data_IF_345353397385
#
_entry.id   IF_345353397385
#
_cell.length_a   1.000
_cell.length_b   1.000
_cell.length_c   1.000
_cell.angle_alpha   90.00
_cell.angle_beta   90.00
_cell.angle_gamma   90.00
#
_symmetry.space_group_name_H-M   'P 1'
#
loop_
_entity.id
_entity.type
_entity.pdbx_description
1 polymer ?
#
# COMPACT_ATOMS: atom_id res chain seq x y z
N UNK A 1 8.72 -37.24 12.18
CA UNK A 1 9.54 -36.54 10.88
C UNK A 1 9.62 -37.50 9.85
N UNK A 2 9.23 -37.41 8.49
CA UNK A 2 9.06 -38.14 7.45
C UNK A 2 10.76 -38.48 6.98
N UNK A 3 10.88 -39.19 5.91
CA UNK A 3 12.26 -40.22 5.65
C UNK A 3 12.54 -38.52 4.52
N UNK A 4 11.93 -38.18 3.88
CA UNK A 4 12.57 -37.03 3.23
C UNK A 4 12.35 -35.67 3.50
N UNK A 5 12.05 -35.57 4.91
CA UNK A 5 11.92 -34.50 5.54
C UNK A 5 13.44 -34.25 6.33
N UNK A 6 14.28 -35.74 6.53
CA UNK A 6 15.36 -36.23 7.15
C UNK A 6 16.39 -35.80 6.04
N UNK A 7 15.89 -36.68 5.01
CA UNK A 7 16.68 -36.26 3.61
C UNK A 7 17.20 -34.54 3.08
N UNK A 8 16.16 -34.05 2.90
CA UNK A 8 16.05 -32.51 2.76
C UNK A 8 17.16 -31.42 4.01
N UNK A 9 16.19 -32.06 5.22
CA UNK A 9 17.66 -30.88 6.03
C UNK A 9 18.90 -31.30 6.31
N UNK A 10 19.19 -32.70 5.92
CA UNK A 10 20.81 -33.06 5.96
C UNK A 10 21.42 -31.98 5.03
N UNK A 11 20.75 -31.81 3.99
CA UNK A 11 21.19 -31.12 2.79
C UNK A 11 21.25 -29.88 3.42
N UNK A 12 20.21 -28.65 4.17
CA UNK A 12 19.93 -27.90 4.43
C UNK A 12 21.14 -27.16 5.74
N UNK A 13 20.98 -28.45 6.89
CA UNK A 13 21.87 -28.58 7.84
C UNK A 13 23.59 -28.58 7.48
N UNK A 14 23.83 -28.74 6.19
CA UNK A 14 25.33 -29.10 5.98
C UNK A 14 25.70 -27.54 4.90
N UNK A 15 24.53 -26.94 4.15
CA UNK A 15 24.78 -25.82 3.72
C UNK A 15 24.70 -24.65 4.43
N UNK A 16 23.65 -24.47 5.13
CA UNK A 16 22.72 -23.64 5.67
C UNK A 16 22.49 -23.38 6.94
N UNK A 17 23.55 -23.71 8.07
CA UNK A 17 23.57 -24.30 9.52
C UNK A 17 22.41 -23.71 10.37
N UNK A 18 22.48 -21.97 10.25
CA UNK A 18 22.05 -20.90 10.83
C UNK A 18 20.60 -20.96 10.17
N UNK A 19 20.42 -21.42 8.89
CA UNK A 19 18.82 -21.97 8.56
C UNK A 19 17.97 -23.18 9.17
N UNK A 20 18.73 -24.12 9.34
CA UNK A 20 18.27 -25.01 10.01
C UNK A 20 17.86 -24.99 11.31
N UNK A 21 18.86 -24.22 12.21
CA UNK A 21 18.97 -23.94 13.44
C UNK A 21 17.24 -23.38 13.48
N UNK A 22 17.06 -22.29 12.44
CA UNK A 22 15.63 -21.32 12.15
C UNK A 22 14.27 -22.46 12.31
N UNK A 23 14.65 -23.35 11.22
CA UNK A 23 13.35 -24.55 11.11
C UNK A 23 13.29 -25.37 12.24
N UNK A 24 14.03 -25.51 12.87
CA UNK A 24 13.71 -26.26 14.03
C UNK A 24 12.98 -25.82 14.71
N UNK A 25 12.57 -24.81 14.86
CA UNK A 25 11.63 -24.03 15.59
C UNK A 25 9.91 -23.95 14.98
N UNK A 26 10.21 -24.13 13.87
CA UNK A 26 8.83 -24.09 12.66
C UNK A 26 7.85 -25.19 13.17
N UNK A 27 6.85 -24.84 13.35
CA UNK A 27 5.40 -25.84 13.45
C UNK A 27 4.63 -26.21 12.44
N UNK A 28 5.37 -27.01 10.86
CA UNK A 28 4.05 -27.15 10.13
C UNK A 28 2.98 -27.69 10.35
N UNK A 29 2.37 -28.42 11.65
CA UNK A 29 1.59 -28.74 12.18
C UNK A 29 0.47 -27.98 12.17
N UNK A 30 0.61 -27.05 12.18
CA UNK A 30 -0.41 -25.47 12.58
C UNK A 30 -0.87 -25.27 10.68
N UNK A 31 -0.59 -25.92 9.79
CA UNK A 31 -0.98 -25.55 8.69
C UNK A 31 -1.86 -26.69 7.96
N UNK A 32 -2.90 -26.60 7.88
CA UNK A 32 -4.11 -27.67 7.25
C UNK A 32 -3.63 -28.24 5.97
N UNK A 33 -2.54 -28.88 5.81
CA UNK A 33 -2.20 -29.63 4.42
C UNK A 33 -3.00 -30.40 3.92
N UNK A 34 -3.61 -30.53 2.69
CA UNK A 34 -4.00 -31.93 1.75
C UNK A 34 -3.41 -32.44 0.73
N UNK A 35 -3.58 -33.41 0.08
CA UNK A 35 -2.66 -33.69 -1.51
C UNK A 35 -3.76 -33.22 -2.56
N UNK A 36 -3.65 -32.28 -3.60
CA UNK A 36 -4.67 -32.51 -4.29
C UNK A 36 -4.46 -32.66 -5.80
N UNK A 37 -5.21 -33.75 -6.34
CA UNK A 37 -4.97 -34.74 -7.46
C UNK A 37 -5.46 -34.09 -8.39
N UNK A 38 -4.77 -33.26 -9.87
CA UNK A 38 -5.15 -33.23 -11.17
C UNK A 38 -4.82 -34.46 -12.27
N UNK A 39 -4.15 -34.13 -13.23
CA UNK A 39 -3.16 -34.52 -14.09
C UNK A 39 -1.91 -34.47 -13.35
N UNK A 40 -1.51 -33.85 -12.94
CA UNK A 40 -0.28 -33.55 -11.82
C UNK A 40 -0.69 -33.65 -10.17
N UNK A 41 0.22 -33.50 -9.24
CA UNK A 41 -0.27 -33.64 -7.75
C UNK A 41 0.24 -32.33 -7.48
N UNK A 42 -0.37 -31.67 -6.37
CA UNK A 42 -0.07 -30.56 -5.67
C UNK A 42 -0.47 -30.71 -4.33
N UNK A 43 0.06 -29.90 -3.42
CA UNK A 43 -0.25 -29.96 -2.14
C UNK A 43 -1.15 -28.53 -1.61
N UNK A 44 -2.45 -28.80 -1.34
CA UNK A 44 -2.96 -27.59 -0.63
C UNK A 44 -2.62 -26.98 0.37
N UNK A 45 -2.44 -26.48 1.13
CA UNK A 45 -2.46 -25.63 2.39
C UNK A 45 -3.40 -24.55 2.94
N UNK A 46 -4.27 -24.78 3.67
CA UNK A 46 -4.74 -23.59 4.14
C UNK A 46 -6.24 -23.35 3.07
N UNK A 47 -6.65 -24.35 2.18
CA UNK A 47 -7.21 -24.67 0.90
C UNK A 47 -6.62 -23.60 -0.74
N UNK A 48 -4.87 -23.28 -0.32
CA UNK A 48 -4.40 -22.85 -1.49
C UNK A 48 -3.59 -23.54 -1.53
N UNK A 49 -3.42 -23.87 -2.96
CA UNK A 49 -3.03 -24.94 -4.11
C UNK A 49 -1.51 -24.47 -3.55
N UNK A 50 -0.36 -24.90 -3.94
CA UNK A 50 1.25 -24.38 -3.93
C UNK A 50 1.78 -24.02 -5.58
N UNK A 51 0.71 -25.02 -6.83
CA UNK A 51 0.93 -25.12 -7.69
C UNK A 51 0.03 -25.66 -8.54
N UNK A 52 -0.12 -25.29 -9.58
CA UNK A 52 -1.29 -25.54 -10.42
C UNK A 52 -1.45 -27.40 -10.19
N UNK A 53 -2.64 -27.96 -10.09
CA UNK A 53 -2.86 -29.28 -10.17
C UNK A 53 -3.37 -30.34 -11.32
N UNK A 54 -2.67 -29.15 -12.67
CA UNK A 54 -2.93 -29.68 -13.77
C UNK A 54 -1.49 -29.84 -14.65
N UNK A 55 -0.65 -28.78 -14.30
CA UNK A 55 0.51 -28.92 -15.23
C UNK A 55 1.38 -27.61 -14.23
N UNK A 56 2.39 -28.25 -13.51
CA UNK A 56 3.41 -27.74 -13.22
C UNK A 56 4.37 -27.19 -13.84
N UNK A 57 5.09 -27.58 -13.87
CA UNK A 57 6.26 -27.64 -14.87
C UNK A 57 5.50 -25.79 -15.89
N UNK A 58 4.18 -26.02 -16.70
CA UNK A 58 4.17 -24.91 -17.37
C UNK A 58 3.93 -23.47 -16.89
N UNK A 59 3.41 -23.56 -15.13
CA UNK A 59 3.53 -22.40 -14.60
C UNK A 59 4.47 -21.74 -14.15
N UNK A 60 5.69 -22.91 -13.76
CA UNK A 60 6.99 -22.19 -13.22
C UNK A 60 8.12 -22.03 -14.72
N UNK A 61 7.80 -22.51 -15.55
CA UNK A 61 8.17 -21.64 -16.95
C UNK A 61 7.39 -20.47 -17.30
N UNK A 62 6.26 -20.27 -16.87
CA UNK A 62 5.62 -19.20 -17.30
C UNK A 62 6.38 -18.15 -16.31
N UNK A 63 6.18 -18.15 -14.81
CA UNK A 63 7.09 -17.65 -14.32
C UNK A 63 9.05 -16.76 -14.57
N UNK A 64 9.24 -18.11 -14.98
CA UNK A 64 10.49 -18.16 -15.68
C UNK A 64 10.97 -17.25 -16.46
N UNK A 65 9.87 -17.29 -17.50
CA UNK A 65 10.03 -16.47 -19.02
C UNK A 65 9.56 -15.03 -19.18
N UNK A 66 9.19 -14.70 -17.64
CA UNK A 66 9.31 -13.15 -17.70
C UNK A 66 10.99 -12.35 -17.09
N UNK A 67 11.88 -13.44 -17.20
CA UNK A 67 12.64 -13.00 -16.20
C UNK A 67 13.77 -12.37 -18.12
N UNK A 68 14.63 -11.35 -17.79
CA UNK A 68 15.51 -11.09 -18.92
C UNK A 68 16.27 -12.04 -19.38
N UNK A 69 16.52 -12.80 -20.56
CA UNK A 69 17.26 -13.95 -20.55
C UNK A 69 18.44 -13.99 -20.77
N UNK A 70 19.48 -12.40 -20.18
CA UNK A 70 20.44 -12.50 -20.14
C UNK A 70 20.71 -12.50 -18.45
N UNK A 71 20.14 -12.14 -17.93
CA UNK A 71 20.22 -12.45 -16.38
C UNK A 71 20.78 -13.68 -15.81
N UNK A 72 22.30 -13.57 -14.99
CA UNK A 72 23.09 -14.17 -14.45
C UNK A 72 22.40 -14.47 -12.85
N UNK A 73 21.91 -13.82 -12.39
CA UNK A 73 21.68 -13.62 -10.59
C UNK A 73 19.86 -13.21 -10.89
N UNK A 74 19.18 -14.27 -10.07
CA UNK A 74 17.55 -14.21 -9.86
C UNK A 74 17.71 -14.68 -8.42
N UNK A 75 16.76 -13.80 -7.75
CA UNK A 75 16.05 -14.45 -6.39
C UNK A 75 14.34 -14.77 -6.68
N UNK A 76 14.08 -15.95 -5.59
CA UNK A 76 12.73 -16.43 -6.06
C UNK A 76 12.51 -16.08 -4.78
N UNK A 77 11.47 -15.28 -4.39
CA UNK A 77 10.31 -15.15 -3.09
C UNK A 77 9.08 -16.03 -3.21
N UNK A 78 9.52 -16.63 -1.76
CA UNK A 78 8.72 -18.25 -2.19
C UNK A 78 9.53 -19.52 -3.04
N UNK A 79 8.82 -20.56 -2.29
CA UNK A 79 9.02 -21.87 -2.87
C UNK A 79 8.29 -22.87 -3.72
N UNK A 80 6.77 -22.86 -3.57
CA UNK A 80 5.90 -23.28 -4.20
C UNK A 80 6.14 -24.77 -4.04
N UNK A 81 6.00 -25.70 -4.86
CA UNK A 81 6.36 -26.85 -4.71
C UNK A 81 7.28 -27.83 -5.09
N UNK A 82 8.35 -26.28 -5.27
CA UNK A 82 9.77 -26.54 -5.99
C UNK A 82 10.05 -26.78 -7.29
N UNK A 83 8.99 -26.20 -8.20
CA UNK A 83 9.43 -26.39 -10.05
C UNK A 83 9.98 -25.45 -10.20
N UNK A 84 10.21 -23.80 -9.54
CA UNK A 84 10.92 -22.97 -10.02
C UNK A 84 12.16 -23.16 -9.72
N UNK A 85 12.30 -23.10 -8.69
CA UNK A 85 14.02 -23.87 -7.56
C UNK A 85 14.52 -24.88 -8.82
N UNK A 86 13.95 -25.34 -8.78
CA UNK A 86 14.41 -26.78 -9.87
C UNK A 86 15.04 -26.67 -11.45
N UNK A 87 14.06 -25.90 -11.82
CA UNK A 87 14.50 -25.14 -13.40
C UNK A 87 15.47 -24.61 -13.69
N UNK A 88 14.98 -23.70 -12.53
CA UNK A 88 16.55 -22.74 -12.64
C UNK A 88 18.23 -22.86 -12.31
N UNK A 89 17.84 -24.10 -11.48
CA UNK A 89 18.92 -25.03 -11.24
C UNK A 89 19.45 -25.87 -12.12
N UNK A 90 18.85 -26.06 -13.62
CA UNK A 90 18.74 -26.54 -14.46
C UNK A 90 19.56 -25.55 -15.62
N UNK A 91 18.83 -24.42 -15.49
CA UNK A 91 19.42 -23.08 -16.30
C UNK A 91 20.77 -22.93 -16.09
N UNK A 92 22.08 -23.72 -16.94
CA UNK A 92 23.06 -23.29 -16.34
C UNK A 92 23.90 -21.63 -16.91
N UNK A 93 22.79 -20.52 -17.70
CA UNK A 93 23.47 -19.64 -17.51
C UNK A 93 23.36 -18.60 -16.07
N UNK A 94 22.63 -18.92 -15.20
CA UNK A 94 22.72 -18.21 -14.12
C UNK A 94 23.59 -18.97 -13.64
N UNK A 95 24.51 -18.00 -12.53
CA UNK A 95 25.70 -18.16 -11.54
C UNK A 95 24.92 -17.87 -10.04
N UNK A 96 24.12 -17.16 -9.95
CA UNK A 96 23.84 -16.86 -8.53
C UNK A 96 22.14 -17.38 -8.47
N UNK A 97 21.59 -18.09 -7.47
CA UNK A 97 20.42 -18.52 -7.33
C UNK A 97 19.73 -18.08 -5.86
N UNK A 98 19.39 -17.16 -5.60
CA UNK A 98 18.58 -16.59 -4.31
C UNK A 98 17.10 -17.40 -4.17
N UNK A 99 17.19 -18.46 -2.67
CA UNK A 99 15.86 -18.77 -2.72
C UNK A 99 15.70 -18.07 -1.13
N UNK A 100 14.15 -17.42 -1.14
CA UNK A 100 13.47 -16.42 0.09
C UNK A 100 12.59 -17.32 0.57
N UNK A 101 12.51 -18.28 1.06
CA UNK A 101 11.44 -18.98 1.94
C UNK A 101 10.45 -18.25 3.09
N UNK A 102 9.45 -17.52 2.45
CA UNK A 102 8.11 -16.68 2.97
C UNK A 102 7.36 -16.88 4.23
N UNK A 103 7.61 -18.54 4.68
CA UNK A 103 7.03 -18.72 5.51
C UNK A 103 7.92 -20.16 5.72
N UNK A 104 8.27 -20.26 6.90
CA UNK A 104 9.31 -21.44 7.61
C UNK A 104 8.60 -22.86 7.93
N UNK A 105 7.38 -22.53 8.41
CA UNK A 105 6.06 -23.53 8.46
C UNK A 105 6.03 -24.50 6.93
N UNK A 106 5.97 -23.64 6.17
CA UNK A 106 5.30 -23.67 5.05
C UNK A 106 6.71 -24.71 4.10
N UNK A 107 7.66 -23.79 3.97
CA UNK A 107 8.80 -25.18 3.81
C UNK A 107 9.59 -26.52 4.74
N UNK A 108 9.02 -26.38 5.32
CA UNK A 108 9.38 -27.91 6.13
C UNK A 108 8.13 -28.97 6.01
N UNK A 109 7.06 -28.05 5.79
CA UNK A 109 6.17 -29.00 5.28
C UNK A 109 6.28 -29.47 4.13
N UNK A 110 6.70 -28.58 3.19
CA UNK A 110 7.12 -29.14 2.06
C UNK A 110 7.91 -30.22 1.66
N UNK A 111 9.40 -30.04 2.70
CA UNK A 111 10.34 -30.99 2.72
C UNK A 111 9.56 -32.16 3.28
N UNK A 112 9.13 -32.48 4.13
CA UNK A 112 8.19 -33.71 4.53
C UNK A 112 7.36 -34.36 3.80
N UNK A 113 7.20 -33.68 2.39
CA UNK A 113 6.22 -34.27 1.60
C UNK A 113 6.79 -34.30 0.00
N UNK A 114 7.35 -33.68 0.11
CA UNK A 114 8.63 -33.18 -1.11
C UNK A 114 9.98 -34.05 -1.28
N UNK A 115 10.95 -35.07 -1.96
CA UNK A 115 12.58 -34.50 -2.19
C UNK A 115 12.29 -33.34 -2.96
N UNK A 116 13.33 -32.34 -2.58
CA UNK A 116 13.87 -31.55 -2.89
C UNK A 116 15.41 -31.29 -2.91
N UNK A 117 15.67 -32.26 -3.14
CA UNK A 117 17.47 -32.63 -3.00
C UNK A 117 18.27 -31.81 -4.28
N UNK A 118 17.14 -31.75 -5.24
CA UNK A 118 17.86 -31.41 -6.63
C UNK A 118 18.64 -29.81 -6.46
N UNK A 119 17.29 -28.83 -6.15
CA UNK A 119 18.13 -27.49 -6.37
C UNK A 119 19.01 -27.27 -4.75
N UNK A 120 18.57 -27.73 -3.82
CA UNK A 120 18.78 -27.75 -2.59
C UNK A 120 20.66 -28.27 -2.49
N UNK A 121 21.10 -29.10 -3.65
CA UNK A 121 22.34 -29.73 -3.60
C UNK A 121 23.15 -28.53 -4.50
N UNK A 122 22.49 -27.79 -5.55
CA UNK A 122 23.60 -26.96 -6.46
C UNK A 122 24.16 -26.05 -6.01
N UNK A 123 25.47 -25.83 -6.22
CA UNK A 123 26.21 -24.79 -5.65
C UNK A 123 26.18 -23.60 -5.54
N UNK A 124 25.43 -23.28 -6.61
CA UNK A 124 24.94 -22.16 -7.50
C UNK A 124 23.48 -21.11 -6.38
N UNK A 125 22.76 -22.05 -5.70
CA UNK A 125 21.99 -21.62 -5.09
C UNK A 125 22.22 -21.38 -3.52
N UNK A 126 21.43 -20.39 -3.05
CA UNK A 126 21.70 -19.63 -1.51
C UNK A 126 20.07 -19.86 -1.12
N UNK A 127 20.05 -20.02 0.11
CA UNK A 127 18.67 -19.83 0.99
C UNK A 127 18.75 -18.62 2.09
N UNK A 128 18.07 -17.46 1.88
CA UNK A 128 18.04 -16.99 2.64
C UNK A 128 16.90 -16.94 3.41
N UNK A 129 16.30 -16.87 4.44
CA UNK A 129 15.32 -17.00 5.51
C UNK A 129 14.90 -15.52 5.93
N UNK A 130 15.29 -14.52 5.86
CA UNK A 130 15.34 -13.23 6.23
C UNK A 130 15.56 -11.97 5.30
N UNK A 131 14.82 -12.12 4.10
CA UNK A 131 15.07 -10.93 3.25
C UNK A 131 14.62 -9.76 3.87
N UNK A 132 14.93 -8.78 2.99
CA UNK A 132 14.93 -7.53 3.01
C UNK A 132 13.53 -6.67 2.83
N UNK A 133 12.76 -6.43 4.42
CA UNK A 133 11.60 -6.02 3.90
C UNK A 133 10.92 -5.13 3.07
N UNK A 134 12.51 -3.88 2.69
CA UNK A 134 11.61 -3.07 2.70
C UNK A 134 12.91 -2.29 0.44
N UNK A 135 13.15 -3.49 0.33
CA UNK A 135 14.04 -3.47 -1.49
C UNK A 135 13.45 -4.61 -1.62
N UNK A 136 13.24 -5.11 -2.52
CA UNK A 136 13.50 -5.85 -3.69
C UNK A 136 14.58 -6.36 -4.67
N UNK A 137 15.04 -7.49 -5.03
CA UNK A 137 16.02 -7.79 -5.52
C UNK A 137 15.51 -7.51 -7.31
N UNK A 138 16.71 -7.07 -8.15
CA UNK A 138 16.31 -6.38 -9.54
C UNK A 138 15.72 -7.01 -10.28
N UNK A 139 16.51 -8.22 -10.26
CA UNK A 139 15.59 -9.80 -11.15
C UNK A 139 14.80 -10.67 -10.00
N UNK A 140 13.62 -11.23 -10.15
CA UNK A 140 12.89 -11.81 -9.25
C UNK A 140 11.75 -12.55 -9.75
N UNK A 141 11.07 -13.67 -8.76
CA UNK A 141 10.38 -14.50 -8.68
C UNK A 141 9.70 -14.55 -8.04
N UNK A 142 8.21 -14.04 -7.72
CA UNK A 142 7.42 -14.03 -6.67
C UNK A 142 6.38 -14.89 -6.81
N UNK A 143 6.32 -16.51 -6.08
CA UNK A 143 5.70 -17.68 -5.71
C UNK A 143 4.09 -16.96 -5.60
N UNK A 144 3.05 -17.10 -5.97
CA UNK A 144 1.61 -15.95 -5.72
C UNK A 144 0.87 -17.09 -4.71
N UNK A 145 1.60 -18.57 -4.32
CA UNK A 145 1.13 -19.34 -3.30
C UNK A 145 1.26 -18.83 -2.13
N UNK A 146 2.59 -18.87 -2.14
CA UNK A 146 3.76 -18.66 -0.89
C UNK A 146 3.32 -16.65 -0.35
N UNK A 147 2.79 -16.01 -1.31
CA UNK A 147 2.34 -14.67 -1.09
C UNK A 147 1.11 -14.41 -0.15
N UNK A 148 0.32 -15.34 -0.06
CA UNK A 148 -1.28 -16.03 0.21
C UNK A 148 -0.94 -16.48 1.44
N UNK A 149 -0.07 -17.59 1.56
CA UNK A 149 0.13 -18.20 2.64
C UNK A 149 1.52 -18.09 2.95
N UNK A 150 2.10 -16.29 3.50
CA UNK A 150 3.24 -15.63 4.38
C UNK A 150 2.61 -15.57 5.71
N UNK A 151 4.13 -16.03 5.76
CA UNK A 151 4.16 -15.69 7.58
C UNK A 151 4.01 -13.98 7.71
N UNK A 152 3.77 -13.44 9.36
CA UNK A 152 3.49 -12.77 10.08
C UNK A 152 4.61 -11.69 9.57
N UNK A 153 5.75 -11.85 9.44
CA UNK A 153 7.06 -11.50 9.88
C UNK A 153 7.47 -10.93 8.42
N UNK A 154 7.19 -11.90 7.06
CA UNK A 154 7.00 -11.12 6.00
C UNK A 154 6.08 -10.64 5.25
N UNK A 155 5.21 -9.67 5.97
CA UNK A 155 3.27 -9.41 5.64
C UNK A 155 4.15 -8.14 4.57
N UNK A 156 4.88 -7.17 5.31
CA UNK A 156 5.64 -6.14 4.55
C UNK A 156 6.03 -6.59 3.09
N UNK A 157 6.89 -7.81 3.31
CA UNK A 157 7.74 -8.20 1.66
C UNK A 157 6.63 -8.42 0.73
N UNK A 158 5.43 -9.22 0.96
CA UNK A 158 4.41 -9.62 0.49
C UNK A 158 3.86 -8.17 -0.42
N UNK A 159 3.29 -6.81 0.83
CA UNK A 159 2.61 -5.80 0.12
C UNK A 159 3.60 -5.78 -0.97
N UNK A 160 4.99 -5.29 -0.50
CA UNK A 160 5.71 -4.62 -1.58
C UNK A 160 6.29 -5.31 -2.75
N UNK A 161 5.87 -6.74 -2.85
CA UNK A 161 6.06 -7.67 -4.04
C UNK A 161 4.68 -7.69 -4.91
N UNK A 162 3.38 -7.87 -3.96
CA UNK A 162 1.87 -7.16 -4.79
C UNK A 162 2.03 -6.02 -5.73
N UNK A 163 2.40 -5.09 -4.48
CA UNK A 163 2.29 -3.52 -5.55
C UNK A 163 3.54 -3.42 -6.52
N UNK A 164 4.39 -4.04 -6.72
CA UNK A 164 5.35 -3.94 -7.66
C UNK A 164 4.79 -4.82 -8.88
N UNK A 165 4.56 -5.98 -8.62
CA UNK A 165 3.89 -6.72 -9.35
C UNK A 165 2.62 -5.99 -10.36
N UNK A 166 1.70 -6.05 -9.89
CA UNK A 166 0.66 -5.33 -10.38
C UNK A 166 0.56 -3.59 -10.74
N UNK A 167 1.36 -2.92 -10.39
CA UNK A 167 2.16 -1.41 -11.01
C UNK A 167 1.89 -1.39 -12.27
N UNK A 168 2.62 -1.92 -13.26
CA UNK A 168 2.02 -2.16 -14.81
C UNK A 168 0.43 -2.39 -14.99
N UNK A 169 -0.19 -3.01 -14.16
CA UNK A 169 -1.77 -3.55 -14.88
C UNK A 169 -2.27 -1.94 -14.57
N UNK A 170 -2.38 -1.74 -12.81
CA UNK A 170 -2.96 -0.51 -12.07
C UNK A 170 -2.55 1.16 -12.92
N UNK A 171 -1.60 1.24 -13.41
CA UNK A 171 -1.15 2.47 -13.88
C UNK A 171 -1.96 2.64 -15.57
N UNK A 172 -2.20 1.13 -16.04
CA UNK A 172 -3.19 1.42 -17.50
C UNK A 172 -3.99 2.13 -17.87
N UNK A 173 -4.78 1.95 -16.62
CA UNK A 173 -6.31 3.20 -16.35
C UNK A 173 -5.86 4.34 -16.12
N UNK A 174 -4.58 4.63 -16.38
CA UNK A 174 -4.25 6.45 -15.93
C UNK A 174 -3.29 6.97 -17.14
N UNK A 175 -3.61 6.35 -18.25
CA UNK A 175 -2.77 6.59 -19.38
C UNK A 175 -3.44 8.39 -20.10
N UNK A 176 -2.34 9.08 -20.38
CA UNK A 176 -2.94 10.63 -21.25
C UNK A 176 -3.96 10.45 -22.12
N UNK A 177 -3.90 9.22 -22.75
CA UNK A 177 -4.75 9.33 -24.06
C UNK A 177 -5.66 8.43 -23.71
N UNK A 178 -6.75 8.88 -22.02
CA UNK A 178 -7.46 8.52 -21.25
C UNK A 178 -8.60 9.29 -21.96
N UNK A 179 -9.78 9.18 -22.71
CA UNK A 179 -10.80 9.98 -23.06
C UNK A 179 -11.72 10.46 -22.24
N UNK A 180 -11.63 9.95 -21.10
CA UNK A 180 -12.95 10.62 -19.67
C UNK A 180 -11.89 11.96 -18.89
N UNK A 181 -10.54 11.40 -18.92
CA UNK A 181 -9.46 11.91 -18.44
C UNK A 181 -9.31 13.27 -19.46
N UNK A 182 -9.46 13.52 -20.12
CA UNK A 182 -8.89 14.69 -21.89
C UNK A 182 -10.25 15.15 -21.58
N UNK A 183 -11.81 14.52 -21.67
CA UNK A 183 -12.97 15.58 -21.50
C UNK A 183 -13.06 16.21 -20.26
N UNK A 184 -12.67 15.76 -19.08
CA UNK A 184 -12.50 16.47 -17.49
C UNK A 184 -11.86 17.32 -17.38
N UNK A 185 -10.28 17.00 -18.35
CA UNK A 185 -9.62 18.43 -18.26
C UNK A 185 -10.17 19.62 -18.98
N UNK A 186 -10.37 19.25 -20.42
CA UNK A 186 -10.84 20.28 -20.94
C UNK A 186 -11.94 21.32 -19.74
N UNK A 187 -12.92 20.61 -19.58
CA UNK A 187 -14.16 20.82 -18.67
C UNK A 187 -13.94 21.76 -17.74
N UNK A 188 -12.37 21.81 -17.27
CA UNK A 188 -11.78 22.09 -16.04
C UNK A 188 -11.12 23.40 -16.40
N UNK A 189 -10.72 23.31 -18.06
CA UNK A 189 -9.20 24.20 -18.32
C UNK A 189 -9.97 25.32 -17.48
N UNK A 190 -11.15 25.92 -18.10
CA UNK A 190 -10.86 27.58 -17.91
C UNK A 190 -10.35 28.10 -16.37
N UNK A 191 -11.40 27.41 -15.24
CA UNK A 191 -11.46 27.23 -13.94
C UNK A 191 -9.52 27.14 -13.04
N UNK A 192 -8.91 26.16 -14.03
CA UNK A 192 -7.84 25.92 -14.25
C UNK A 192 -6.63 27.44 -14.15
N UNK A 193 -6.81 27.98 -15.15
CA UNK A 193 -6.44 29.18 -15.79
C UNK A 193 -6.98 30.17 -14.73
N UNK A 194 -8.05 29.90 -13.99
CA UNK A 194 -8.46 31.51 -13.35
C UNK A 194 -7.98 31.58 -11.96
N UNK A 195 -7.99 30.19 -11.50
CA UNK A 195 -7.68 29.71 -9.84
C UNK A 195 -6.30 30.04 -9.85
N UNK A 196 -6.23 30.63 -8.66
CA UNK A 196 -4.95 30.55 -8.28
C UNK A 196 -3.58 29.24 -8.50
N UNK A 197 -2.33 29.50 -8.10
CA UNK A 197 -1.69 28.29 -7.79
C UNK A 197 -1.89 27.71 -6.21
N UNK A 198 -1.93 26.77 -5.77
CA UNK A 198 -1.95 26.11 -4.54
C UNK A 198 -0.99 26.29 -3.95
N UNK A 199 0.86 26.71 -4.99
CA UNK A 199 1.64 27.09 -4.08
C UNK A 199 1.68 28.78 -3.56
N UNK A 200 0.89 29.50 -3.66
CA UNK A 200 0.56 30.69 -3.09
C UNK A 200 -0.02 30.45 -1.45
N UNK A 201 -0.50 29.35 -1.39
CA UNK A 201 -0.80 28.90 0.04
C UNK A 201 0.25 28.96 0.85
N UNK A 202 1.46 28.77 0.36
CA UNK A 202 3.01 29.51 1.63
C UNK A 202 2.76 30.75 1.92
N UNK A 203 1.82 31.54 1.52
CA UNK A 203 1.56 33.16 1.96
C UNK A 203 0.79 33.29 3.00
N UNK A 204 0.01 32.56 3.07
CA UNK A 204 -1.55 32.52 3.97
C UNK A 204 -1.12 31.74 4.82
N UNK A 205 -0.10 30.55 5.21
CA UNK A 205 -0.13 29.10 6.02
C UNK A 205 1.32 29.56 6.22
N UNK A 206 1.85 29.46 7.52
CA UNK A 206 3.40 28.60 7.65
C UNK A 206 3.48 28.00 9.26
N UNK A 207 2.39 27.42 9.18
CA UNK A 207 2.17 26.20 10.07
C UNK A 207 3.88 25.85 11.42
N UNK A 208 3.61 25.93 11.99
CA UNK A 208 4.78 24.99 13.34
C UNK A 208 3.90 23.60 12.71
N UNK A 209 3.04 23.28 13.02
CA UNK A 209 2.37 22.21 12.92
C UNK A 209 0.95 22.19 11.96
N UNK A 210 0.87 20.89 11.35
CA UNK A 210 -0.51 20.58 10.69
C UNK A 210 -1.31 19.70 11.15
N UNK A 211 -2.85 19.10 11.46
CA UNK A 211 -3.30 18.28 11.37
C UNK A 211 -4.07 17.55 9.60
N UNK A 212 -3.24 16.36 9.72
CA UNK A 212 -4.05 15.77 8.51
C UNK A 212 -5.12 15.16 8.33
N UNK A 213 -6.41 15.25 8.20
CA UNK A 213 -7.94 14.65 8.58
C UNK A 213 -8.35 13.81 7.50
N UNK A 214 -7.90 12.34 7.55
CA UNK A 214 -8.34 11.63 6.42
C UNK A 214 -10.12 10.87 6.74
N UNK A 215 -10.49 9.98 6.36
CA UNK A 215 -12.01 9.60 5.95
C UNK A 215 -11.69 8.21 6.90
N UNK A 216 -11.20 7.70 7.56
CA UNK A 216 -10.63 6.31 8.23
C UNK A 216 -11.69 6.33 9.47
N UNK A 217 -12.36 5.42 9.42
CA UNK A 217 -12.86 5.29 11.19
C UNK A 217 -12.63 5.74 12.33
N UNK A 218 -10.92 5.60 12.59
CA UNK A 218 -10.72 6.24 13.93
C UNK A 218 -11.02 7.62 13.79
N UNK A 219 -11.00 8.49 13.18
CA UNK A 219 -11.40 9.70 13.25
C UNK A 219 -12.66 9.70 14.23
N UNK A 220 -13.56 9.11 14.08
CA UNK A 220 -14.61 9.31 15.30
C UNK A 220 -14.19 9.69 16.57
N UNK A 221 -13.40 8.90 17.21
CA UNK A 221 -12.33 9.06 18.51
C UNK A 221 -11.93 10.04 18.63
N UNK A 222 -11.55 11.19 17.94
CA UNK A 222 -10.99 12.73 18.14
C UNK A 222 -11.86 14.04 17.80
N UNK A 223 -12.82 13.67 17.34
CA UNK A 223 -13.72 14.91 17.07
C UNK A 223 -13.76 16.22 18.14
N UNK A 224 -13.40 15.37 19.60
CA UNK A 224 -12.97 16.28 20.47
C UNK A 224 -11.91 17.01 20.74
N UNK A 225 -11.25 16.55 20.31
CA UNK A 225 -9.81 16.97 20.13
C UNK A 225 -9.77 17.69 19.11
N UNK A 226 -10.40 17.58 18.37
CA UNK A 226 -10.53 18.47 16.74
C UNK A 226 -11.07 19.78 16.85
N UNK A 227 -11.96 19.87 17.51
CA UNK A 227 -12.96 20.83 18.25
C UNK A 227 -12.08 21.59 18.98
N UNK A 228 -11.71 21.21 20.09
CA UNK A 228 -10.63 22.10 21.11
C UNK A 228 -9.65 22.48 20.17
N UNK A 229 -8.58 21.86 19.53
CA UNK A 229 -7.57 22.99 18.35
C UNK A 229 -8.14 23.49 17.48
N UNK A 230 -9.31 23.38 16.97
CA UNK A 230 -9.87 24.69 15.92
C UNK A 230 -10.10 26.10 16.79
N UNK A 231 -10.67 25.73 18.49
CA UNK A 231 -10.81 26.43 19.37
C UNK A 231 -9.68 27.90 19.66
N UNK A 232 -8.48 27.07 19.79
CA UNK A 232 -7.26 27.78 19.95
C UNK A 232 -7.37 29.34 18.96
N UNK A 233 -6.41 30.07 19.55
CA UNK A 233 -5.98 31.59 19.02
C UNK A 233 -5.34 31.08 17.50
N UNK A 234 -5.29 31.73 16.33
CA UNK A 234 -4.82 31.86 15.31
C UNK A 234 -3.43 31.35 15.28
N UNK A 235 -2.67 32.13 16.12
CA UNK A 235 -1.35 32.30 16.26
C UNK A 235 -0.45 30.87 16.80
N UNK A 236 -1.57 29.85 17.51
CA UNK A 236 -1.38 28.78 17.76
C UNK A 236 -2.02 27.69 17.97
N UNK A 237 -3.04 27.94 16.72
CA UNK A 237 -3.68 26.72 16.37
C UNK A 237 -2.93 26.03 14.75
N UNK A 238 -3.19 24.66 15.15
CA UNK A 238 -2.59 23.86 14.12
C UNK A 238 -3.20 24.20 12.62
N UNK A 239 -3.06 24.21 11.41
CA UNK A 239 -3.35 24.29 10.30
C UNK A 239 -4.21 23.18 10.24
N UNK A 240 -5.49 22.88 10.30
CA UNK A 240 -6.19 21.78 9.54
C UNK A 240 -6.20 21.37 8.08
N UNK A 241 -6.09 20.45 8.03
CA UNK A 241 -5.82 19.74 6.09
C UNK A 241 -6.71 19.00 6.02
N UNK A 242 -7.95 18.75 5.79
CA UNK A 242 -8.86 17.48 5.05
C UNK A 242 -9.32 16.79 3.84
N UNK A 243 -9.07 15.76 3.46
CA UNK A 243 -9.83 15.24 2.60
C UNK A 243 -10.89 15.12 2.36
N UNK A 244 -11.92 15.46 0.98
CA UNK A 244 -12.75 15.87 0.60
C UNK A 244 -14.04 15.13 1.64
N UNK A 245 -13.49 13.52 1.52
CA UNK A 245 -14.63 12.37 2.23
C UNK A 245 -14.95 12.91 3.27
N UNK A 246 -13.40 13.24 4.33
CA UNK A 246 -13.81 13.57 5.44
C UNK A 246 -14.71 14.93 5.56
N UNK A 247 -14.84 15.93 4.95
CA UNK A 247 -15.76 16.95 5.12
C UNK A 247 -16.90 16.60 5.94
N UNK A 248 -17.66 16.06 5.31
CA UNK A 248 -19.28 15.60 6.06
C UNK A 248 -18.85 15.17 7.34
N UNK A 249 -18.90 14.58 7.48
CA UNK A 249 -18.34 13.89 9.21
C UNK A 249 -17.67 15.21 9.97
N UNK A 250 -16.77 16.25 9.41
CA UNK A 250 -16.32 17.01 10.11
C UNK A 250 -17.50 18.51 10.44
N UNK A 251 -18.10 18.85 9.46
CA UNK A 251 -19.22 19.46 9.72
C UNK A 251 -19.88 18.70 10.31
N UNK A 252 -20.79 17.97 10.44
CA UNK A 252 -22.01 17.88 11.22
C UNK A 252 -20.95 17.19 12.99
N UNK A 253 -19.66 17.21 12.97
CA UNK A 253 -19.38 17.45 14.32
C UNK A 253 -18.92 18.80 14.65
N UNK A 254 -19.74 20.33 13.76
CA UNK A 254 -18.86 21.25 13.94
C UNK A 254 -17.54 21.44 14.14
N UNK A 255 -16.64 20.78 12.68
CA UNK A 255 -15.58 21.00 12.77
C UNK A 255 -15.15 21.70 11.44
N UNK A 256 -14.65 22.40 11.39
CA UNK A 256 -13.92 23.20 9.70
C UNK A 256 -12.88 23.32 9.84
N UNK A 257 -12.63 22.32 8.08
CA UNK A 257 -10.88 22.98 8.60
C UNK A 257 -10.31 23.95 7.48
N UNK A 258 -9.21 24.10 7.73
CA UNK A 258 -8.46 25.56 6.93
C UNK A 258 -8.54 25.32 5.07
N UNK A 259 -8.07 24.18 5.07
CA UNK A 259 -8.20 23.61 3.47
C UNK A 259 -8.99 21.77 3.51
N UNK A 260 -9.20 21.70 2.25
CA UNK A 260 -10.28 20.51 2.10
C UNK A 260 -8.99 20.14 0.56
N UNK A 261 -8.59 19.03 0.31
CA UNK A 261 -8.27 18.47 -0.78
C UNK A 261 -8.83 17.59 -1.62
N UNK A 262 -9.23 17.63 -2.98
CA UNK A 262 -9.49 16.99 -3.55
C UNK A 262 -9.62 16.76 -4.95
N UNK A 263 -8.83 14.95 -5.19
CA UNK A 263 -8.23 14.74 -6.43
C UNK A 263 -9.16 13.65 -6.82
N UNK A 264 -10.10 12.34 -6.49
CA UNK A 264 -10.94 11.59 -7.22
C UNK A 264 -11.99 11.85 -8.29
N UNK A 265 -11.81 11.83 -9.32
CA UNK A 265 -12.65 11.70 -10.41
C UNK A 265 -14.23 11.38 -10.15
N UNK A 266 -14.26 10.58 -8.66
CA UNK A 266 -15.86 9.92 -8.74
C UNK A 266 -16.63 10.93 -7.53
N UNK A 267 -15.75 12.31 -7.12
CA UNK A 267 -16.12 12.82 -5.98
C UNK A 267 -17.36 13.67 -6.48
N UNK A 268 -18.52 13.38 -5.94
CA UNK A 268 -19.78 14.48 -6.78
C UNK A 268 -19.90 15.09 -5.00
N UNK A 269 -21.00 16.14 -5.26
CA UNK A 269 -21.50 16.74 -4.39
C UNK A 269 -22.21 15.78 -3.69
N UNK A 270 -23.26 14.81 -3.44
CA UNK A 270 -23.40 13.80 -2.79
C UNK A 270 -22.45 13.63 -1.76
N UNK A 271 -21.13 13.13 -2.13
CA UNK A 271 -19.92 13.30 -0.93
C UNK A 271 -19.56 14.29 -0.15
N UNK A 272 -20.36 15.18 -0.35
CA UNK A 272 -20.04 16.61 0.38
C UNK A 272 -21.18 16.90 1.48
N UNK A 273 -21.04 17.59 2.26
CA UNK A 273 -21.73 18.18 3.10
C UNK A 273 -23.21 18.85 2.08
N UNK A 274 -24.07 19.44 3.03
CA UNK A 274 -25.33 20.08 1.77
C UNK A 274 -24.95 21.46 1.63
N UNK A 275 -24.63 21.90 2.60
CA UNK A 275 -23.61 23.42 2.99
C UNK A 275 -22.35 23.11 2.97
N UNK A 276 -21.87 23.73 2.16
CA UNK A 276 -20.41 24.21 1.95
C UNK A 276 -19.62 25.33 2.91
N UNK A 277 -18.93 25.04 3.75
CA UNK A 277 -18.48 26.25 4.66
C UNK A 277 -17.45 27.02 4.12
N UNK A 278 -18.20 29.08 3.48
CA UNK A 278 -17.52 29.54 2.59
C UNK A 278 -16.09 30.07 3.23
N UNK A 279 -15.84 29.81 3.96
CA UNK A 279 -14.04 30.09 4.62
C UNK A 279 -13.08 28.71 4.80
N UNK A 280 -13.82 28.02 3.96
CA UNK A 280 -12.75 26.46 3.67
C UNK A 280 -12.45 26.79 2.09
N UNK A 281 -11.09 26.49 2.39
CA UNK A 281 -10.23 26.66 0.93
C UNK A 281 -10.15 25.41 0.17
N UNK A 282 -10.35 25.35 -1.15
CA UNK A 282 -10.54 23.84 -1.96
C UNK A 282 -9.00 24.17 -2.32
N UNK A 283 -8.17 22.74 -2.08
CA UNK A 283 -7.32 22.38 -3.19
C UNK A 283 -7.78 21.40 -4.14
N UNK A 284 -7.72 21.55 -5.38
CA UNK A 284 -8.27 20.55 -6.86
C UNK A 284 -7.24 20.01 -7.39
N UNK A 285 -7.60 19.00 -8.20
CA UNK A 285 -6.73 18.28 -9.44
C UNK A 285 -7.46 18.65 -10.55
N UNK A 286 -6.87 18.61 -12.16
CA UNK A 286 -7.72 18.97 -12.98
C UNK A 286 -8.49 17.60 -13.32
N UNK A 287 -8.84 16.32 -12.42
CA UNK A 287 -9.76 15.12 -12.31
C UNK A 287 -10.66 15.51 -11.75
N UNK A 288 -11.18 16.55 -10.76
CA UNK A 288 -11.90 16.99 -9.78
C UNK A 288 -13.35 17.12 -10.65
N UNK A 289 -14.75 16.97 -10.37
CA UNK A 289 -16.09 17.12 -11.13
C UNK A 289 -15.91 18.46 -11.54
N UNK A 290 -15.97 19.17 -12.33
CA UNK A 290 -16.73 20.75 -12.55
C UNK A 290 -17.97 21.00 -11.71
N UNK A 291 -18.70 20.34 -11.19
CA UNK A 291 -19.96 20.51 -9.96
C UNK A 291 -19.58 20.70 -9.14
N UNK A 292 -18.79 20.27 -8.68
CA UNK A 292 -17.97 20.13 -7.35
C UNK A 292 -17.29 21.58 -7.44
N UNK A 293 -16.30 22.04 -8.35
CA UNK A 293 -16.00 23.18 -8.56
C UNK A 293 -16.50 24.56 -8.74
N UNK A 294 -17.34 24.62 -9.17
CA UNK A 294 -18.81 25.48 -9.43
C UNK A 294 -18.89 25.77 -8.05
N UNK A 295 -19.60 24.46 -7.74
CA UNK A 295 -20.95 24.60 -5.85
C UNK A 295 -19.61 25.59 -4.48
N UNK A 296 -18.19 25.13 -5.16
CA UNK A 296 -17.32 25.19 -4.06
C UNK A 296 -17.38 27.07 -3.47
N UNK A 297 -17.82 27.34 -2.49
CA UNK A 297 -18.13 29.03 -1.87
C UNK A 297 -17.07 29.40 -1.89
N UNK A 298 -16.51 28.75 -1.37
CA UNK A 298 -14.62 29.60 -0.55
C UNK A 298 -13.67 29.81 -1.74
N UNK A 299 -12.24 30.07 -1.27
CA UNK A 299 -11.07 29.90 -2.20
C UNK A 299 -10.65 28.82 -3.11
N UNK A 300 -10.35 28.88 -4.21
CA UNK A 300 -9.90 27.31 -5.02
C UNK A 300 -8.36 27.86 -5.20
N UNK A 301 -7.75 26.51 -5.45
CA UNK A 301 -6.53 26.68 -5.82
C UNK A 301 -6.14 25.64 -6.29
N UNK A 302 -5.63 25.40 -7.54
CA UNK A 302 -5.13 24.23 -8.68
C UNK A 302 -3.72 23.84 -7.96
N UNK A 303 -3.91 22.71 -8.31
CA UNK A 303 -2.31 22.03 -7.96
C UNK A 303 -2.73 20.65 -8.65
N UNK A 304 -1.38 19.79 -9.17
CA UNK A 304 -1.43 19.06 -10.34
C UNK A 304 -0.74 17.70 -9.50
N UNK A 305 -0.52 16.09 -9.95
CA UNK A 305 0.15 15.27 -9.67
C UNK A 305 1.69 15.27 -10.45
N UNK A 306 2.25 14.27 -9.63
CA UNK A 306 3.63 14.31 -9.71
C UNK A 306 3.84 13.46 -11.40
N UNK A 307 2.66 13.23 -11.87
CA UNK A 307 2.80 11.90 -13.03
C UNK A 307 2.72 12.50 -14.39
N UNK A 308 3.93 11.95 -14.88
CA UNK A 308 3.82 13.08 -16.18
C UNK A 308 2.60 13.02 -17.07
N UNK A 309 1.30 13.13 -17.34
CA UNK A 309 0.16 13.02 -17.53
C UNK A 309 -0.23 14.64 -17.49
N UNK A 310 0.09 15.45 -16.68
CA UNK A 310 0.02 16.63 -16.23
C UNK A 310 1.51 17.32 -16.90
N UNK A 311 1.98 16.99 -17.06
CA UNK A 311 2.94 18.11 -17.55
C UNK A 311 3.15 18.62 -18.80
N UNK A 312 2.20 18.37 -19.98
CA UNK A 312 1.90 19.42 -20.89
C UNK A 312 1.15 20.40 -20.41
N UNK A 313 -0.09 20.38 -19.82
CA UNK A 313 -0.44 21.19 -19.11
C UNK A 313 0.20 21.74 -17.98
N UNK A 314 0.81 21.81 -17.01
CA UNK A 314 2.29 21.98 -15.93
C UNK A 314 3.23 23.31 -16.91
N UNK A 315 3.31 23.23 -18.01
CA UNK A 315 4.30 23.29 -18.98
C UNK A 315 3.81 24.82 -19.21
N UNK A 316 2.09 24.57 -19.63
CA UNK A 316 1.38 25.82 -20.36
C UNK A 316 0.77 26.75 -18.99
N UNK A 317 0.80 26.32 -17.97
CA UNK A 317 0.06 26.75 -16.75
C UNK A 317 0.49 26.18 -15.39
N UNK A 318 1.77 26.46 -15.13
CA UNK A 318 2.48 26.09 -14.30
C UNK A 318 2.13 25.88 -12.43
N UNK A 319 1.47 25.27 -12.00
CA UNK A 319 1.01 24.91 -10.34
C UNK A 319 1.98 23.96 -9.57
N UNK A 320 1.66 24.05 -8.61
CA UNK A 320 2.66 23.54 -7.29
C UNK A 320 2.36 21.79 -7.98
N UNK A 321 3.45 20.94 -8.06
CA UNK A 321 3.15 19.73 -8.07
C UNK A 321 3.46 18.81 -6.83
N UNK A 322 2.42 18.05 -6.16
CA UNK A 322 2.02 17.23 -5.32
C UNK A 322 1.85 15.76 -5.49
N UNK A 323 2.60 15.01 -4.27
CA UNK A 323 2.91 13.66 -4.38
C UNK A 323 1.41 13.06 -3.99
N UNK A 324 1.35 12.08 -5.31
CA UNK A 324 -0.21 11.32 -5.03
C UNK A 324 -0.09 9.82 -5.69
N UNK A 325 -0.27 8.81 -4.69
CA UNK A 325 -0.26 7.31 -5.38
C UNK A 325 -1.65 6.45 -4.77
N UNK A 326 -2.84 7.44 -5.65
CA UNK A 326 -3.78 6.95 -5.71
C UNK A 326 -4.84 7.24 -4.31
N UNK A 327 -4.57 7.86 -3.10
CA UNK A 327 -5.14 8.21 -2.25
C UNK A 327 -5.44 9.92 -1.87
N UNK A 328 -5.94 10.91 -2.02
CA UNK A 328 -6.38 11.82 -1.45
C UNK A 328 -5.62 12.31 0.13
N UNK A 329 -5.59 11.41 0.65
CA UNK A 329 -4.25 11.36 1.89
C UNK A 329 -2.56 11.84 1.64
N UNK A 330 -2.31 11.53 0.20
CA UNK A 330 -1.03 11.69 0.00
C UNK A 330 -0.81 13.07 -0.25
N UNK A 331 -1.28 13.64 -1.34
CA UNK A 331 -1.50 15.50 -1.43
C UNK A 331 -1.59 16.35 -0.10
N UNK A 332 -2.79 15.45 0.72
CA UNK A 332 -2.84 16.47 1.77
C UNK A 332 -1.79 16.64 2.68
N UNK A 333 -1.04 14.92 2.93
CA UNK A 333 0.59 15.33 3.72
C UNK A 333 1.21 16.06 2.86
N UNK A 334 1.80 16.24 1.73
CA UNK A 334 2.83 16.87 0.88
C UNK A 334 2.43 18.33 0.89
N UNK A 335 1.37 18.43 0.67
CA UNK A 335 0.90 19.73 1.29
C UNK A 335 1.25 20.34 2.39
N UNK A 336 1.11 19.64 3.43
CA UNK A 336 1.88 19.96 4.50
C UNK A 336 2.95 20.21 5.13
N UNK A 337 4.01 19.48 4.16
CA UNK A 337 5.30 19.44 3.85
C UNK A 337 5.79 20.58 2.94
N UNK A 338 5.19 20.69 1.82
CA UNK A 338 5.28 22.21 1.30
C UNK A 338 5.27 23.29 2.02
N UNK A 339 3.98 23.87 2.69
CA UNK A 339 3.84 24.49 3.61
C UNK A 339 4.72 24.28 5.02
N UNK A 340 5.90 23.78 5.42
CA UNK A 340 7.17 23.94 6.23
C UNK A 340 6.62 23.73 7.29
N UNK A 341 5.15 22.91 7.39
CA UNK A 341 5.11 22.28 9.00
C UNK A 341 6.25 21.30 9.39
N UNK A 342 6.58 21.58 10.28
CA UNK A 342 7.64 20.77 10.99
C UNK A 342 7.23 19.56 12.08
N UNK A 343 5.80 19.50 12.17
CA UNK A 343 4.64 18.25 12.96
C UNK A 343 3.71 17.84 12.33
N UNK A 344 3.46 16.90 11.86
CA UNK A 344 2.28 16.33 10.92
C UNK A 344 1.83 15.23 12.04
N UNK A 345 0.39 15.35 12.19
CA UNK A 345 -0.33 14.30 12.96
C UNK A 345 -1.57 14.11 12.03
N UNK A 346 -1.26 12.67 11.90
CA UNK A 346 -2.90 12.16 11.16
C UNK A 346 -3.76 11.49 11.71
N UNK A 347 -4.97 12.00 11.09
CA UNK A 347 -6.06 11.58 11.68
C UNK A 347 -6.55 10.75 10.68
N UNK A 348 -7.54 9.48 11.19
CA UNK A 348 -8.13 8.65 10.26
C UNK A 348 -7.64 8.16 8.62
N UNK A 349 -6.20 7.96 9.14
CA UNK A 349 -5.82 7.58 8.10
C UNK A 349 -5.54 5.74 8.34
N UNK A 350 -6.13 5.11 8.48
CA UNK A 350 -6.19 4.07 9.21
C UNK A 350 -5.61 2.94 7.46
N UNK A 351 -5.71 2.65 6.61
CA UNK A 351 -5.79 1.99 5.56
C UNK A 351 -5.98 0.13 5.73
N UNK A 352 -6.81 0.49 6.29
CA UNK A 352 -7.79 -0.91 7.09
C UNK A 352 -9.16 -1.04 7.71
N UNK A 353 -9.57 -1.70 7.98
CA UNK A 353 -11.86 -1.46 8.29
C UNK A 353 -11.34 -1.86 9.58
N UNK A 354 -10.71 -0.43 10.98
CA UNK A 354 -11.34 -0.82 12.35
C UNK A 354 -12.70 -1.13 12.84
N UNK A 355 -12.89 -2.00 12.86
CA UNK A 355 -14.30 -2.42 13.69
C UNK A 355 -15.18 -3.03 12.56
N UNK A 356 -14.27 -3.12 11.20
CA UNK A 356 -15.39 -3.85 10.25
C UNK A 356 -16.37 -2.64 9.75
N UNK A 357 -15.53 -1.14 9.72
CA UNK A 357 -16.43 -0.09 9.57
C UNK A 357 -15.19 0.30 8.34
N UNK A 358 -15.52 1.07 7.07
CA UNK A 358 -14.73 1.40 6.31
C UNK A 358 -14.32 2.94 5.72
N UNK A 359 -15.67 3.49 6.44
CA UNK A 359 -14.97 5.08 6.48
C UNK A 359 -15.84 5.95 7.85
N UNK A 360 -15.33 6.67 8.49
CA UNK A 360 -15.99 7.33 9.56
C UNK A 360 -16.96 8.20 8.61
N UNK A 361 -18.33 8.07 9.69
CA UNK A 361 -19.53 8.59 9.50
C UNK A 361 -20.89 7.82 8.15
N UNK A 362 -19.70 7.60 7.46
CA UNK A 362 -20.53 7.12 6.36
C UNK A 362 -20.96 5.43 6.19
N UNK A 363 -22.64 4.77 5.77
CA UNK A 363 -22.75 3.69 5.93
C UNK A 363 -21.67 2.99 5.00
N UNK A 364 -21.73 1.56 5.48
CA UNK A 364 -20.51 0.33 4.38
C UNK A 364 -20.51 0.32 3.51
N UNK A 365 -19.78 0.55 2.42
CA UNK A 365 -19.90 -0.08 0.94
C UNK A 365 -20.45 2.00 0.29
N UNK A 366 -20.21 2.71 0.79
CA UNK A 366 -20.97 3.79 -0.11
C UNK A 366 -19.69 4.36 -0.40
N UNK A 367 -18.21 4.66 -0.07
CA UNK A 367 -17.28 5.09 -0.67
C UNK A 367 -16.60 4.37 -1.60
N UNK A 368 -16.37 3.53 -1.58
CA UNK A 368 -15.27 2.53 -1.98
C UNK A 368 -16.03 0.87 -1.56
N UNK A 369 -14.82 -0.21 -1.94
CA UNK A 369 -15.67 -1.35 -2.07
C UNK A 369 -15.59 -1.88 -0.84
N UNK A 370 -17.26 -3.02 -0.52
CA UNK A 370 -17.47 -3.43 0.63
C UNK A 370 -16.31 -4.59 1.33
N UNK A 371 -16.34 -5.11 2.59
CA UNK A 371 -15.73 -5.55 3.68
C UNK A 371 -16.03 -7.47 2.76
N UNK A 372 -17.08 -6.98 2.20
CA UNK A 372 -17.82 -8.93 1.53
C UNK A 372 -16.76 -9.44 0.79
N UNK A 373 -15.81 -8.13 0.14
CA UNK A 373 -14.95 -8.57 -1.42
C UNK A 373 -13.85 -8.68 -0.90
N UNK A 374 -13.32 -8.22 0.54
CA UNK A 374 -11.47 -8.34 0.91
C UNK A 374 -11.43 -9.41 2.24
N UNK A 375 -11.83 -11.15 1.72
CA UNK A 375 -11.71 -11.51 2.53
C UNK A 375 -10.63 -12.47 2.97
N UNK A 376 -9.51 -12.01 2.30
CA UNK A 376 -8.60 -12.52 2.20
C UNK A 376 -6.81 -11.69 2.45
N UNK A 377 -7.12 -9.79 2.89
CA UNK A 377 -6.22 -9.46 2.54
C UNK A 377 -5.95 -8.44 4.24
N UNK A 378 -4.83 -8.71 4.64
CA UNK A 378 -5.11 -7.87 6.19
C UNK A 378 -3.14 -6.95 6.25
N UNK A 379 -3.29 -6.61 6.99
CA UNK A 379 -2.23 -5.61 7.42
C UNK A 379 -1.86 -5.71 9.09
N UNK A 380 -1.25 -5.33 9.46
CA UNK A 380 -0.73 -5.46 11.17
C UNK A 380 -1.18 -3.84 11.41
N UNK A 381 -2.28 -4.19 12.93
CA UNK A 381 -2.54 -2.47 12.95
C UNK A 381 -1.05 -2.07 13.89
N UNK A 382 -1.43 -0.77 14.76
CA UNK A 382 -0.39 -0.17 15.61
C UNK A 382 -0.46 -0.98 16.83
N UNK A 383 -1.43 -1.89 17.53
CA UNK A 383 -1.57 -2.82 18.61
C UNK A 383 -0.86 -3.91 18.44
N UNK A 384 -1.00 -4.11 16.93
CA UNK A 384 0.04 -5.75 16.24
C UNK A 384 -0.93 -6.53 16.14
N UNK A 385 -1.87 -6.16 15.78
CA UNK A 385 -3.07 -7.21 15.47
C UNK A 385 -2.92 -7.48 13.79
N UNK A 386 -3.71 -8.41 13.63
CA UNK A 386 -4.05 -8.53 12.20
C UNK A 386 -5.46 -8.00 11.78
N UNK A 387 -5.43 -7.18 11.04
CA UNK A 387 -6.25 -6.32 11.00
C UNK A 387 -7.05 -6.61 9.09
N UNK A 388 -8.18 -6.39 8.57
CA UNK A 388 -8.73 -6.51 7.34
C UNK A 388 -8.65 -4.91 6.70
N UNK A 389 -8.18 -5.07 5.35
CA UNK A 389 -7.77 -4.58 4.65
C UNK A 389 -7.76 -4.75 2.98
N UNK A 390 -7.92 -3.63 2.26
CA UNK A 390 -7.96 -4.13 0.68
C UNK A 390 -6.52 -3.98 0.02
N UNK A 391 -6.14 -4.93 -0.68
CA UNK A 391 -5.20 -4.07 -2.10
C UNK A 391 -4.48 -3.20 -2.11
N UNK A 392 -5.61 -2.31 -2.38
CA UNK A 392 -5.00 -0.84 -3.00
C UNK A 392 -4.51 -0.34 -1.38
N UNK A 393 -5.38 -0.57 -0.42
CA UNK A 393 -5.07 0.54 0.77
C UNK A 393 -3.64 0.14 0.88
N UNK A 394 -3.16 -1.39 1.42
CA UNK A 394 -1.55 -1.75 1.31
C UNK A 394 -0.84 -0.21 0.13
N UNK A 395 -1.16 -0.62 -1.11
CA UNK A 395 -0.17 0.30 -1.99
C UNK A 395 0.11 1.47 -1.55
N UNK A 396 -1.36 2.60 -0.49
CA UNK A 396 -1.36 3.74 -0.15
C UNK A 396 -0.49 3.51 0.94
N UNK A 397 -0.40 2.56 1.62
CA UNK A 397 0.02 2.12 3.23
C UNK A 397 1.91 2.53 2.55
N UNK A 398 1.96 1.71 1.96
CA UNK A 398 3.72 1.67 1.45
C UNK A 398 3.94 2.98 0.64
N UNK A 399 2.81 3.60 -0.41
CA UNK A 399 3.49 5.08 -1.09
C UNK A 399 3.42 5.63 -0.17
N UNK A 400 2.82 6.26 1.18
CA UNK A 400 3.41 6.81 2.36
C UNK A 400 4.34 6.96 2.95
N UNK A 401 4.19 5.21 3.26
CA UNK A 401 5.40 5.73 4.55
C UNK A 401 7.19 5.37 3.64
N UNK A 402 6.71 5.21 2.05
CA UNK A 402 8.17 5.74 1.05
C UNK A 402 8.40 7.39 1.02
N UNK A 403 7.63 8.12 1.03
CA UNK A 403 7.64 9.25 1.12
C UNK A 403 7.62 10.33 2.86
N UNK A 404 7.11 9.46 3.74
CA UNK A 404 7.71 9.97 5.05
C UNK A 404 9.09 9.81 5.17
N UNK A 405 9.95 8.76 4.77
CA UNK A 405 11.16 8.05 4.46
C UNK A 405 12.34 9.61 3.36
N UNK A 406 11.82 10.07 2.81
CA UNK A 406 12.16 10.71 2.26
C UNK A 406 12.37 12.63 2.49
N UNK A 407 11.48 12.33 4.22
CA UNK A 407 11.62 13.70 4.86
C UNK A 407 11.75 14.07 6.29
N UNK A 408 13.21 13.60 6.54
CA UNK A 408 14.31 13.39 7.51
C UNK A 408 13.88 14.75 8.17
N UNK A 409 13.27 15.40 7.87
CA UNK A 409 13.66 16.89 8.22
C UNK A 409 11.73 17.26 9.48
N UNK A 410 10.67 16.09 8.46
CA UNK A 410 9.37 16.54 9.53
C UNK A 410 9.22 15.45 9.96
N UNK A 411 8.76 15.75 11.92
CA UNK A 411 8.23 14.60 12.48
C UNK A 411 6.62 13.89 12.39
N UNK A 412 6.20 13.09 11.76
CA UNK A 412 5.19 12.61 11.54
C UNK A 412 4.38 11.59 12.44
N UNK A 413 3.39 11.66 12.80
CA UNK A 413 2.44 11.37 14.29
C UNK A 413 1.42 10.54 13.56
N UNK A 414 0.56 9.22 14.06
CA UNK A 414 -0.39 8.77 13.87
C UNK A 414 -0.99 8.98 15.15
N UNK A 415 -2.24 9.35 14.99
CA UNK A 415 -3.15 9.57 15.96
C UNK A 415 -3.72 8.25 17.07
N UNK A 416 -4.03 7.28 16.11
CA UNK A 416 -4.80 6.15 15.98
C UNK A 416 -3.70 4.72 16.29
N UNK A 417 -3.99 3.65 17.12
CA UNK A 417 -3.23 2.39 17.09
C UNK A 417 -4.45 1.46 16.52
N UNK A 418 -5.42 1.81 16.09
CA UNK A 418 -6.65 1.07 15.49
C UNK A 418 -6.38 0.70 13.83
N UNK A 419 -5.51 1.89 13.55
CA UNK A 419 -5.53 1.43 12.14
C UNK A 419 -4.27 0.58 11.73
N UNK A 420 -3.66 0.47 10.07
CA UNK A 420 -2.68 -0.36 10.21
C UNK A 420 -0.94 0.55 10.59
N UNK A 421 -0.38 -0.01 11.23
CA UNK A 421 0.86 0.39 11.15
C UNK A 421 1.48 1.36 10.35
N UNK A 422 1.63 2.50 10.40
CA UNK A 422 2.75 3.35 9.71
C UNK A 422 4.48 3.35 9.48
N UNK A 423 5.18 2.71 9.03
CA UNK A 423 6.59 3.13 9.22
C UNK A 423 6.67 4.16 8.82
N UNK A 424 7.89 4.65 10.02
CA UNK A 424 8.01 6.55 9.98
C UNK A 424 7.21 7.18 10.98
N UNK A 425 6.61 6.54 11.44
CA UNK A 425 5.25 7.85 12.14
C UNK A 425 6.07 7.35 13.72
N UNK A 426 5.69 8.41 14.37
CA UNK A 426 5.17 8.33 16.22
C UNK A 426 3.59 7.67 16.52
N UNK A 427 3.68 6.81 17.50
CA UNK A 427 1.69 7.11 18.31
C UNK A 427 1.81 8.76 18.79
N UNK A 428 1.26 9.53 18.70
CA UNK A 428 0.26 10.40 19.71
C UNK A 428 -0.79 9.83 19.75
N UNK A 429 -1.16 10.29 21.30
CA UNK A 429 -2.12 10.22 21.79
C UNK A 429 -2.68 11.26 21.77
N UNK A 430 -4.43 11.46 21.23
CA UNK A 430 -4.73 12.57 21.14
C UNK A 430 -6.51 12.66 21.79
N UNK A 431 -6.52 13.32 22.89
CA UNK A 431 -7.47 13.10 23.74
C UNK A 431 -8.59 14.23 23.99
#
# INVERSE_FOLDING_TARGET
>A
MTDLLQQNMAIIRRRWPEVAQTMDAANPDSLDAMLVTGANHTISVNGIQLSSCYNRLAEAELMINQLPAWCSTVSVYGVGMGDVPTLLSDNKHLEHIRICPLNLNLLVLLLSYTDQSEWLSDLRVVLEPNPRQDELAQHYIAIISDLQLISDHNARLRDLLMFHNNLAFANKRHKPEDVKFQRRLADNLETIKQDPDAASLSLLFQPSKTLVIGTGPSLEQHYDYLRAQMALPLATRPLMIAVDTALKALVNENIIPDIVISLDYNISLAHLPEVLPEKVKLVYFPRSQPQVLHAWPGERFAAYSLNETYDELNSRYPKLRLFANGSVIHPAIDLAVYLKSKQIILFGCDFCYPKNKTHAFWPEGKLGPSITDSKHHWVINGHGDKVITHLNFRGYLLALEHYIRTKPEVAFYNSSLEGAAIKGTLYLECK
#
